data_IF_833056811250
#
_entry.id   IF_833056811250
#
_cell.length_a   1.000
_cell.length_b   1.000
_cell.length_c   1.000
_cell.angle_alpha   90.00
_cell.angle_beta   90.00
_cell.angle_gamma   90.00
#
_symmetry.space_group_name_H-M   'P 1'
#
loop_
_entity.id
_entity.type
_entity.pdbx_description
1 polymer ?
#
# COMPACT_ATOMS: atom_id res chain seq x y z
N UNK A 1 26.74 18.72 -3.57
CA UNK A 1 26.23 18.44 -2.27
C UNK A 1 25.33 18.28 -2.26
N UNK A 2 24.79 16.80 -2.04
CA UNK A 2 23.22 16.31 -2.04
C UNK A 2 22.81 16.90 -0.29
N UNK A 3 21.53 17.65 -0.57
CA UNK A 3 20.97 18.43 0.29
C UNK A 3 20.34 17.14 1.50
N UNK A 4 21.24 17.08 2.79
CA UNK A 4 21.02 16.70 3.78
C UNK A 4 19.46 16.48 4.48
N UNK A 5 18.69 17.78 4.06
CA UNK A 5 17.61 17.74 4.76
C UNK A 5 16.39 16.83 4.06
N UNK A 6 16.97 16.48 2.64
CA UNK A 6 15.34 15.92 1.93
C UNK A 6 15.56 14.38 2.42
N UNK A 7 16.81 13.71 3.12
CA UNK A 7 17.00 11.99 3.60
C UNK A 7 16.61 12.12 4.98
N UNK A 8 16.61 13.14 6.01
CA UNK A 8 16.02 13.39 7.11
C UNK A 8 14.78 13.70 7.28
N UNK A 9 14.08 14.82 6.96
CA UNK A 9 12.48 14.05 6.43
C UNK A 9 11.97 12.81 6.15
N UNK A 10 12.29 12.18 5.12
CA UNK A 10 11.61 10.60 4.87
C UNK A 10 11.49 9.91 5.92
N UNK A 11 12.72 9.93 7.07
CA UNK A 11 12.81 8.93 7.94
C UNK A 11 11.72 9.35 9.09
N UNK A 12 11.10 10.09 9.15
CA UNK A 12 9.76 10.50 10.32
C UNK A 12 8.24 10.39 9.46
N UNK A 13 8.20 10.01 8.08
CA UNK A 13 7.01 9.17 7.33
C UNK A 13 6.68 8.40 7.83
N UNK A 14 5.11 7.45 7.99
CA UNK A 14 4.99 6.08 8.10
C UNK A 14 5.55 5.39 6.78
N UNK A 15 5.77 4.32 6.91
CA UNK A 15 6.11 3.01 5.35
C UNK A 15 5.20 3.53 4.72
N UNK A 16 4.25 3.82 4.53
CA UNK A 16 3.77 4.21 3.35
C UNK A 16 4.28 5.42 2.57
N UNK A 17 4.01 6.52 3.17
CA UNK A 17 4.38 7.26 3.28
C UNK A 17 6.04 7.57 2.47
N UNK A 18 7.19 6.98 2.46
CA UNK A 18 8.07 6.81 1.97
C UNK A 18 8.03 5.90 0.82
N UNK A 19 7.07 4.96 0.21
CA UNK A 19 6.80 3.52 -0.51
C UNK A 19 6.46 4.70 -1.71
N UNK A 20 5.19 6.05 -1.42
CA UNK A 20 4.93 6.60 -2.46
C UNK A 20 6.22 8.05 -2.71
N UNK A 21 6.97 8.63 -2.14
CA UNK A 21 7.89 8.89 -2.62
C UNK A 21 8.89 8.06 -3.26
N UNK A 22 9.27 7.05 -3.61
CA UNK A 22 10.00 5.90 -4.19
C UNK A 22 9.63 5.94 -5.12
N UNK A 23 8.27 5.73 -5.52
CA UNK A 23 7.74 5.76 -6.96
C UNK A 23 7.43 6.76 -7.88
N UNK A 24 7.78 7.76 -7.01
CA UNK A 24 7.34 9.44 -7.52
C UNK A 24 8.76 9.71 -8.61
N UNK A 25 9.85 9.44 -8.12
CA UNK A 25 11.29 9.80 -8.30
C UNK A 25 11.62 8.99 -10.32
N UNK A 26 10.89 8.53 -10.68
CA UNK A 26 10.81 7.99 -11.71
C UNK A 26 10.84 9.11 -13.13
N UNK A 27 9.82 10.13 -12.71
CA UNK A 27 9.28 11.27 -14.10
C UNK A 27 10.03 12.37 -13.26
N UNK A 28 10.90 13.01 -13.80
CA UNK A 28 11.62 13.97 -13.10
C UNK A 28 11.11 15.14 -15.08
N UNK A 29 9.52 16.06 -14.91
CA UNK A 29 9.92 17.01 -15.84
C UNK A 29 10.48 18.19 -15.68
N UNK A 30 11.89 18.51 -16.55
CA UNK A 30 12.51 19.49 -16.38
C UNK A 30 11.40 20.47 -16.78
N UNK A 31 11.47 21.05 -15.13
CA UNK A 31 10.91 23.05 -15.53
C UNK A 31 9.72 23.39 -15.99
N UNK A 32 9.08 23.93 -14.79
CA UNK A 32 9.02 25.27 -14.28
C UNK A 32 8.41 25.27 -12.90
N UNK A 33 8.68 26.46 -12.29
CA UNK A 33 8.79 26.87 -10.78
C UNK A 33 6.98 27.10 -11.09
N UNK A 34 6.06 26.21 -10.47
CA UNK A 34 5.10 26.37 -9.79
C UNK A 34 5.10 25.55 -9.10
N UNK A 35 4.54 25.78 -7.38
CA UNK A 35 4.11 25.34 -6.24
C UNK A 35 3.92 23.97 -6.35
N UNK A 36 4.81 22.94 -6.47
CA UNK A 36 4.48 21.88 -6.67
C UNK A 36 3.82 21.03 -4.74
N UNK A 37 2.63 21.03 -5.05
CA UNK A 37 1.94 20.38 -4.36
C UNK A 37 2.11 19.12 -4.93
N UNK A 38 2.83 18.14 -4.52
CA UNK A 38 2.88 16.57 -4.52
C UNK A 38 1.90 15.80 -4.90
N UNK A 39 1.01 15.96 -6.12
CA UNK A 39 -0.01 15.06 -6.61
C UNK A 39 -0.32 14.02 -5.33
N UNK A 40 -1.29 14.11 -4.24
CA UNK A 40 -1.50 12.85 -3.53
C UNK A 40 -2.11 11.88 -4.13
N UNK A 41 -0.91 10.50 -4.71
CA UNK A 41 -1.73 9.66 -5.08
C UNK A 41 -3.00 9.16 -4.76
N UNK A 42 -3.52 7.70 -5.25
CA UNK A 42 -4.52 6.83 -5.02
C UNK A 42 -4.72 5.66 -4.38
N UNK A 43 -4.93 5.10 -3.46
CA UNK A 43 -4.52 4.02 -2.52
C UNK A 43 -5.87 3.38 -2.48
N UNK A 44 -5.57 1.87 -2.85
CA UNK A 44 -6.84 0.74 -2.82
C UNK A 44 -6.58 0.08 -1.16
N UNK A 45 -7.85 -0.02 0.12
CA UNK A 45 -7.29 -0.76 0.61
C UNK A 45 -8.36 -1.94 0.51
N UNK A 46 -7.34 -3.04 0.75
CA UNK A 46 -8.68 -4.64 0.23
C UNK A 46 -8.25 -5.03 1.65
N UNK A 47 -9.60 -5.31 2.33
CA UNK A 47 -10.37 -6.44 3.72
C UNK A 47 -11.27 -6.54 3.67
N UNK A 48 -11.67 -7.30 4.38
CA UNK A 48 -13.26 -8.03 4.59
C UNK A 48 -13.72 -7.25 5.89
N UNK A 49 -12.52 -6.90 6.86
CA UNK A 49 -12.80 -6.31 8.33
C UNK A 49 -13.32 -4.65 7.77
N UNK A 50 -14.60 -4.55 8.13
CA UNK A 50 -15.23 -3.18 7.80
C UNK A 50 -14.31 -2.12 9.01
N UNK A 51 -13.89 -2.19 9.80
CA UNK A 51 -13.24 -1.86 10.95
C UNK A 51 -11.89 -1.23 10.82
N UNK A 52 -11.40 -2.30 9.95
CA UNK A 52 -9.77 -2.16 9.43
C UNK A 52 -9.80 -1.19 8.11
N UNK A 53 -10.70 -1.40 7.28
CA UNK A 53 -11.11 0.09 6.53
C UNK A 53 -10.89 1.43 6.52
N UNK A 54 -11.81 1.03 7.90
CA UNK A 54 -12.13 2.40 8.51
C UNK A 54 -11.43 3.39 8.87
N UNK A 55 -10.58 2.31 9.86
CA UNK A 55 -9.40 2.60 10.44
C UNK A 55 -8.17 3.08 9.69
N UNK A 56 -8.22 2.44 8.81
CA UNK A 56 -7.05 2.91 7.60
C UNK A 56 -7.17 3.89 6.92
N UNK A 57 -8.68 3.92 6.30
CA UNK A 57 -9.12 5.51 5.36
C UNK A 57 -9.13 6.63 6.71
N UNK A 58 -9.26 6.79 7.92
CA UNK A 58 -8.81 7.64 8.45
C UNK A 58 -7.59 7.83 8.72
N UNK A 59 -6.85 7.26 8.81
CA UNK A 59 -5.13 6.90 8.94
C UNK A 59 -4.77 7.97 7.65
N UNK A 60 -4.97 7.49 6.75
CA UNK A 60 -4.70 8.04 5.16
C UNK A 60 -5.00 9.09 4.79
N UNK A 61 -6.59 9.65 4.99
CA UNK A 61 -6.81 10.70 4.37
C UNK A 61 -6.26 11.89 4.21
N UNK A 62 -4.96 12.24 5.09
CA UNK A 62 -4.49 13.46 5.35
C UNK A 62 -3.33 12.55 3.81
N UNK A 63 -2.79 11.73 3.24
CA UNK A 63 -1.38 11.01 2.58
C UNK A 63 -1.83 10.95 1.06
N UNK A 64 -3.11 10.46 0.88
CA UNK A 64 -3.35 10.27 -0.60
C UNK A 64 -4.92 11.33 -0.86
N UNK A 65 -4.94 11.48 -2.39
CA UNK A 65 -5.63 12.39 -2.90
C UNK A 65 -7.31 11.45 -2.99
N UNK A 66 -7.06 10.59 -3.65
CA UNK A 66 -8.20 9.54 -3.54
C UNK A 66 -8.17 8.29 -2.51
N UNK A 67 -8.76 7.54 -1.57
CA UNK A 67 -8.91 6.07 -1.37
C UNK A 67 -9.99 5.21 -1.65
N UNK A 68 -9.60 4.00 -2.16
CA UNK A 68 -10.23 3.11 -2.69
C UNK A 68 -10.76 2.12 -1.80
N UNK A 69 -11.41 1.46 -1.59
CA UNK A 69 -11.91 0.42 -0.53
C UNK A 69 -12.57 -0.81 -0.53
N UNK A 70 -11.85 -1.87 -0.80
CA UNK A 70 -12.80 -3.00 -1.17
C UNK A 70 -12.94 -3.90 -0.25
N UNK A 71 -14.32 -5.14 -0.36
CA UNK A 71 -14.26 -5.99 0.99
C UNK A 71 -13.98 -7.32 0.59
N UNK A 72 -13.79 -7.65 -0.77
CA UNK A 72 -13.94 -8.50 -1.17
C UNK A 72 -12.42 -8.32 -2.21
N UNK A 73 -11.79 -9.34 -2.24
CA UNK A 73 -10.07 -9.21 -3.23
C UNK A 73 -10.93 -9.58 -4.77
N UNK A 74 -11.43 -10.07 -5.30
CA UNK A 74 -12.31 -10.25 -6.27
C UNK A 74 -12.53 -8.63 -7.41
N UNK A 75 -12.78 -8.05 -6.10
CA UNK A 75 -12.85 -6.10 -7.06
C UNK A 75 -11.07 -6.11 -8.03
N UNK A 76 -10.90 -6.22 -6.88
CA UNK A 76 -9.70 -6.10 -7.28
C UNK A 76 -8.70 -5.81 -9.04
N UNK A 77 -8.93 -6.45 -9.68
CA UNK A 77 -8.96 -6.84 -11.07
C UNK A 77 -9.65 -5.84 -11.53
N UNK A 78 -11.21 -6.09 -11.32
CA UNK A 78 -12.01 -4.57 -12.04
C UNK A 78 -11.59 -2.93 -11.55
N UNK A 79 -11.13 -2.76 -10.26
CA UNK A 79 -10.62 -1.11 -9.61
C UNK A 79 -9.55 -1.11 -10.78
N UNK A 80 -8.40 -2.26 -10.99
CA UNK A 80 -7.40 -1.31 -11.14
C UNK A 80 -7.35 -1.10 -13.04
N UNK A 81 -8.27 -1.91 -13.25
CA UNK A 81 -8.48 -1.81 -15.06
C UNK A 81 -8.90 -0.34 -15.35
N UNK A 82 -10.31 0.18 -14.00
CA UNK A 82 -10.94 0.99 -14.49
C UNK A 82 -10.80 2.34 -13.56
N UNK A 83 -9.25 2.33 -12.67
CA UNK A 83 -8.90 3.18 -11.79
C UNK A 83 -7.70 3.28 -11.92
N UNK A 84 -6.77 4.77 -12.06
CA UNK A 84 -5.59 4.93 -11.81
C UNK A 84 -5.70 4.71 -10.25
N UNK A 85 -4.26 3.32 -9.74
CA UNK A 85 -3.95 3.08 -8.03
C UNK A 85 -2.39 2.95 -8.42
N UNK A 86 -2.01 3.67 -7.28
CA UNK A 86 -0.67 4.17 -7.34
C UNK A 86 -0.36 3.02 -6.13
N UNK A 87 -1.18 2.92 -5.37
CA UNK A 87 -0.59 1.41 -4.37
C UNK A 87 -1.54 0.92 -3.87
N UNK A 88 -1.60 -0.14 -3.69
CA UNK A 88 -2.91 -1.59 -2.98
C UNK A 88 -2.22 -1.68 -1.25
N UNK A 89 -2.88 -1.47 -0.52
CA UNK A 89 -2.65 -2.56 0.86
C UNK A 89 -3.41 -3.71 0.95
N UNK A 90 -3.73 -4.87 1.23
CA UNK A 90 -4.24 -6.24 1.06
C UNK A 90 -4.00 -7.21 2.19
N UNK A 91 -5.03 -7.33 2.62
CA UNK A 91 -5.40 -8.31 3.46
C UNK A 91 -4.51 -9.50 2.77
N UNK A 92 -3.90 -10.82 4.36
CA UNK A 92 -3.59 -11.38 4.10
C UNK A 92 -4.26 -13.04 4.08
N UNK A 93 -5.74 -12.58 4.12
CA UNK A 93 -6.80 -13.16 4.72
C UNK A 93 -7.91 -13.11 4.57
N UNK A 94 -8.82 -13.29 4.02
CA UNK A 94 -10.43 -12.81 3.96
C UNK A 94 -11.85 -13.94 4.10
N UNK A 95 -10.62 -15.19 4.67
CA UNK A 95 -12.11 -16.21 5.05
C UNK A 95 -11.78 -16.09 6.65
N UNK A 96 -12.86 -15.75 7.54
CA UNK A 96 -13.45 -15.97 9.18
C UNK A 96 -12.67 -17.35 9.01
N UNK A 97 -11.60 -17.50 10.15
CA UNK A 97 -11.05 -18.90 10.59
C UNK A 97 -10.00 -19.12 10.26
N UNK A 98 -9.61 -18.87 8.57
CA UNK A 98 -8.57 -19.81 8.00
C UNK A 98 -7.63 -18.42 7.94
N UNK A 99 -6.47 -18.21 8.71
CA UNK A 99 -5.51 -17.64 8.91
C UNK A 99 -4.13 -18.31 8.21
N UNK A 100 -4.14 -18.67 6.98
CA UNK A 100 -3.00 -19.69 6.41
C UNK A 100 -2.19 -18.58 5.23
N UNK A 101 -3.20 -17.54 5.24
CA UNK A 101 -2.31 -16.30 4.30
C UNK A 101 -2.20 -16.85 2.85
N UNK A 102 -3.05 -18.04 2.17
CA UNK A 102 -3.08 -18.24 1.02
C UNK A 102 -3.56 -17.78 -0.01
N UNK A 103 -4.94 -17.25 0.23
CA UNK A 103 -5.91 -15.77 -0.22
C UNK A 103 -4.94 -14.73 -1.05
N UNK A 104 -4.57 -14.12 0.17
CA UNK A 104 -3.56 -12.84 0.18
C UNK A 104 -2.47 -13.35 -0.81
N UNK A 105 -1.76 -14.00 -0.84
CA UNK A 105 -0.60 -14.61 -1.39
C UNK A 105 -1.04 -14.95 -3.08
N UNK A 106 -2.39 -15.53 -3.28
CA UNK A 106 -2.77 -15.84 -4.71
C UNK A 106 -3.11 -14.54 -5.60
N UNK A 107 -3.58 -13.17 -4.54
CA UNK A 107 -3.91 -11.97 -4.95
C UNK A 107 -3.04 -11.11 -5.43
N UNK A 108 -2.00 -11.38 -4.48
CA UNK A 108 -0.69 -10.86 -5.14
C UNK A 108 -0.23 -11.26 -6.40
N UNK A 109 0.05 -12.64 -6.44
CA UNK A 109 0.26 -13.05 -7.65
C UNK A 109 -0.47 -12.61 -8.86
N UNK A 110 -1.80 -12.34 -8.52
CA UNK A 110 -2.44 -11.90 -9.84
C UNK A 110 -2.52 -10.62 -10.21
N UNK A 111 -2.35 -9.50 -9.11
CA UNK A 111 -1.70 -8.22 -9.09
C UNK A 111 -0.82 -8.41 -10.07
N UNK A 112 0.61 -9.15 -9.69
CA UNK A 112 1.89 -8.87 -10.28
C UNK A 112 1.63 -9.47 -11.64
N UNK A 113 0.67 -10.15 -12.22
CA UNK A 113 0.93 -10.71 -13.27
C UNK A 113 0.33 -9.17 -14.37
N UNK A 114 -1.00 -8.85 -13.59
CA UNK A 114 -1.60 -7.07 -14.37
C UNK A 114 -0.91 -6.05 -14.25
N UNK A 115 -0.23 -5.79 -13.19
CA UNK A 115 0.64 -4.55 -13.13
C UNK A 115 1.84 -4.81 -12.07
N UNK A 116 2.37 -5.51 -12.43
CA UNK A 116 4.04 -5.83 -12.51
C UNK A 116 5.16 -4.83 -11.47
N UNK A 117 4.29 -3.33 -11.94
CA UNK A 117 5.13 -2.53 -11.26
C UNK A 117 4.60 -1.63 -9.84
N UNK A 118 3.01 -1.94 -9.81
CA UNK A 118 1.92 -1.22 -8.93
C UNK A 118 2.45 -1.91 -7.53
N UNK A 119 3.05 -0.76 -6.48
CA UNK A 119 3.35 -1.23 -5.41
C UNK A 119 2.06 -2.18 -4.52
N UNK A 120 2.46 -2.97 -3.65
CA UNK A 120 1.24 -3.67 -2.98
C UNK A 120 2.05 -4.01 -1.76
N UNK A 121 1.40 -3.60 -0.60
CA UNK A 121 1.84 -3.63 1.02
C UNK A 121 1.15 -4.49 1.63
N UNK A 122 1.32 -5.53 2.10
CA UNK A 122 0.65 -6.87 2.81
C UNK A 122 0.29 -6.51 3.81
N UNK A 123 -0.93 -6.51 4.64
CA UNK A 123 -1.78 -6.64 6.02
C UNK A 123 -1.67 -7.93 6.48
N UNK A 124 -1.00 -8.29 7.64
CA UNK A 124 -0.74 -9.56 8.13
C UNK A 124 -0.71 -9.20 9.96
N UNK A 125 -1.26 -10.77 10.43
CA UNK A 125 -1.85 -10.32 11.34
C UNK A 125 -0.30 -10.35 12.59
N UNK A 126 -0.16 -10.09 14.44
CA UNK A 126 0.81 -10.11 14.83
C UNK A 126 1.10 -11.61 15.12
N UNK A 127 2.37 -11.82 14.73
CA UNK A 127 2.76 -12.94 15.10
C UNK A 127 2.93 -14.33 13.64
N UNK A 128 2.10 -13.62 12.22
CA UNK A 128 2.09 -14.44 11.50
C UNK A 128 3.62 -13.85 10.30
N UNK A 129 5.15 -13.47 10.91
CA UNK A 129 5.71 -13.18 10.47
C UNK A 129 6.45 -13.73 9.16
N UNK A 130 6.46 -15.14 9.19
CA UNK A 130 6.49 -16.30 8.16
C UNK A 130 5.74 -16.01 6.82
N UNK A 131 4.48 -15.79 7.08
CA UNK A 131 3.94 -14.89 5.91
C UNK A 131 4.35 -13.83 5.43
N UNK A 132 4.89 -12.87 6.19
CA UNK A 132 5.52 -11.72 5.91
C UNK A 132 6.33 -12.01 4.90
N UNK A 133 7.58 -12.51 5.20
CA UNK A 133 8.71 -13.46 4.26
C UNK A 133 8.22 -13.90 3.28
N UNK A 134 6.85 -14.82 3.52
CA UNK A 134 7.01 -15.35 1.64
C UNK A 134 6.23 -14.55 0.82
N UNK A 135 5.39 -13.49 1.92
CA UNK A 135 4.69 -12.35 1.14
C UNK A 135 5.99 -11.44 -0.14
N UNK A 136 6.85 -11.28 1.08
CA UNK A 136 8.07 -10.45 0.07
C UNK A 136 8.68 -11.30 -0.73
N UNK A 137 8.72 -12.28 -0.56
CA UNK A 137 9.40 -13.36 -1.46
C UNK A 137 8.72 -13.61 -2.74
N UNK A 138 7.31 -13.24 -2.88
CA UNK A 138 6.46 -13.16 -4.03
C UNK A 138 5.96 -11.68 -4.11
N UNK A 139 7.21 -11.22 -4.22
CA UNK A 139 6.95 -9.62 -4.84
C UNK A 139 6.44 -8.68 -3.91
N UNK A 140 6.17 -8.90 -3.25
CA UNK A 140 5.10 -7.85 -1.87
C UNK A 140 6.10 -6.88 -1.95
N UNK A 141 5.46 -5.36 -1.62
CA UNK A 141 6.72 -4.51 -1.66
C UNK A 141 7.25 -3.87 0.03
N UNK A 142 6.29 -4.22 0.80
CA UNK A 142 6.11 -4.32 2.19
C UNK A 142 5.16 -5.00 2.66
N UNK A 143 5.10 -5.22 4.06
CA UNK A 143 3.94 -5.43 4.73
C UNK A 143 4.09 -4.87 6.20
N UNK A 144 2.45 -4.82 6.71
CA UNK A 144 2.14 -3.94 7.66
C UNK A 144 1.91 -5.01 8.78
N UNK A 145 1.84 -4.70 10.46
CA UNK A 145 1.36 -5.71 10.99
C UNK A 145 0.26 -5.55 11.87
N UNK A 146 -0.86 -5.56 11.65
CA UNK A 146 -2.20 -5.44 12.27
C UNK A 146 -2.01 -5.96 14.09
N UNK A 147 -2.35 -5.31 15.50
CA UNK A 147 -2.75 -3.87 15.02
C UNK A 147 -1.43 -2.85 14.69
N UNK A 148 -1.76 -2.04 14.35
CA UNK A 148 -0.82 -0.76 13.53
C UNK A 148 -0.57 -0.13 15.22
N UNK A 149 0.43 0.86 15.82
CA UNK A 149 0.37 1.72 16.17
C UNK A 149 0.77 3.39 15.55
N UNK A 150 -0.26 3.82 16.29
CA UNK A 150 -0.10 5.34 15.54
C UNK A 150 0.76 6.15 16.24
N UNK A 151 1.34 5.56 17.26
CA UNK A 151 2.46 6.73 18.45
C UNK A 151 3.73 6.23 17.78
N UNK A 152 3.75 7.19 16.57
CA UNK A 152 5.31 7.78 16.25
C UNK A 152 4.74 9.24 15.05
#
# INVERSE_FOLDING_TARGET
MINKSITENNKKRPIIGRLICRNNQKQIPLASESKNEMEKGTILIVDDNKGVLASLELLLETEFSEIKTAHHPNQIISIINTSPIDVIILDMNFSAGINNGNEGLYWLKRIREIAPALPVVMLTAYGDVELAVKALKNDATDFLLKPWDNRT
#
